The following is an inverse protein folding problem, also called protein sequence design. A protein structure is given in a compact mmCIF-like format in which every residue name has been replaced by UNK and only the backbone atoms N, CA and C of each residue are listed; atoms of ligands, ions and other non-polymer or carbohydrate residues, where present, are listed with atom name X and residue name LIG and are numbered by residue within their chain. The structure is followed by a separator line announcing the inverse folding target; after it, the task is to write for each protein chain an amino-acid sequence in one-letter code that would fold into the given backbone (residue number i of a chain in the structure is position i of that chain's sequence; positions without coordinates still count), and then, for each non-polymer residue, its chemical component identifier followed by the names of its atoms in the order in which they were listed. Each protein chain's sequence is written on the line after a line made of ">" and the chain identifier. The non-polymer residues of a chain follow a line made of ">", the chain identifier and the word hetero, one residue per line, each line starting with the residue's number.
data_IF_526622127586
#
_entry.id   IF_526622127586
#
_cell.length_a   1.000
_cell.length_b   1.000
_cell.length_c   1.000
_cell.angle_alpha   90.00
_cell.angle_beta   90.00
_cell.angle_gamma   90.00
#
_symmetry.space_group_name_H-M   'P 1'
#
loop_
_entity.id
_entity.type
_entity.pdbx_description
1 polymer ?
#
# COMPACT_ATOMS: atom_id res chain seq x y z
N UNK A 1 16.74 -46.44 -12.23
CA UNK A 1 14.97 -46.44 -12.44
C UNK A 1 14.29 -45.35 -11.77
N UNK A 2 13.74 -44.48 -11.81
CA UNK A 2 12.38 -43.49 -11.94
C UNK A 2 11.73 -42.77 -10.47
N UNK A 3 12.52 -41.97 -10.58
CA UNK A 3 12.14 -40.74 -9.57
C UNK A 3 10.28 -40.85 -9.28
N UNK A 4 10.42 -40.45 -8.12
CA UNK A 4 9.60 -39.40 -7.89
C UNK A 4 9.58 -38.46 -6.37
N UNK A 5 10.57 -37.79 -6.55
CA UNK A 5 10.78 -36.30 -5.50
C UNK A 5 9.20 -35.50 -5.91
N UNK A 6 8.05 -35.63 -4.62
CA UNK A 6 7.13 -35.04 -5.13
C UNK A 6 7.28 -33.41 -5.02
N UNK A 7 6.76 -32.54 -5.99
CA UNK A 7 6.90 -31.33 -5.65
C UNK A 7 7.43 -30.20 -5.01
N UNK A 8 8.32 -30.09 -5.73
CA UNK A 8 8.86 -28.56 -5.49
C UNK A 8 8.33 -27.65 -6.65
N UNK A 9 6.93 -27.23 -6.36
CA UNK A 9 6.26 -26.58 -6.86
C UNK A 9 6.36 -24.99 -6.30
N UNK A 10 7.55 -24.30 -6.16
CA UNK A 10 7.42 -23.20 -6.11
C UNK A 10 6.71 -22.32 -7.25
N UNK A 11 5.71 -22.02 -6.28
CA UNK A 11 5.05 -20.93 -7.27
C UNK A 11 5.85 -19.61 -7.43
N UNK A 12 6.57 -19.72 -8.74
CA UNK A 12 6.94 -18.39 -9.07
C UNK A 12 5.99 -17.38 -8.51
N UNK A 13 6.51 -16.76 -7.46
CA UNK A 13 6.53 -15.38 -7.07
C UNK A 13 5.87 -14.45 -8.84
N UNK A 14 5.23 -14.48 -9.00
CA UNK A 14 5.05 -13.53 -10.01
C UNK A 14 6.07 -12.20 -10.34
N UNK A 15 7.05 -12.06 -11.08
CA UNK A 15 7.79 -10.42 -11.06
C UNK A 15 6.72 -9.62 -11.15
N UNK A 16 5.70 -9.34 -9.99
CA UNK A 16 4.76 -8.13 -10.58
C UNK A 16 5.17 -6.99 -10.18
N UNK A 17 5.82 -6.10 -11.14
CA UNK A 17 6.53 -4.65 -11.17
C UNK A 17 4.78 -4.00 -11.12
N UNK A 18 4.85 -3.75 -9.96
CA UNK A 18 3.91 -2.39 -9.61
C UNK A 18 4.30 -0.94 -10.06
N UNK A 19 3.81 0.10 -10.69
CA UNK A 19 3.96 1.02 -10.98
C UNK A 19 4.60 1.74 -9.53
N UNK A 20 5.36 2.14 -10.43
CA UNK A 20 6.29 3.43 -8.92
C UNK A 20 5.78 4.87 -9.18
N UNK A 21 5.95 5.61 -8.28
CA UNK A 21 6.01 7.17 -8.51
C UNK A 21 6.52 7.99 -7.32
N UNK A 22 6.96 8.52 -8.14
CA UNK A 22 8.45 9.41 -7.77
C UNK A 22 7.83 10.79 -6.42
N UNK A 23 8.45 11.38 -5.85
CA UNK A 23 8.27 12.68 -4.50
C UNK A 23 7.60 13.39 -5.43
N UNK A 24 7.90 13.62 -6.66
CA UNK A 24 7.51 14.94 -7.63
C UNK A 24 5.95 14.51 -7.74
N UNK A 25 5.74 13.44 -7.95
CA UNK A 25 4.21 13.19 -8.42
C UNK A 25 3.64 12.50 -7.21
N UNK A 26 4.20 12.55 -6.30
CA UNK A 26 4.12 12.17 -4.88
C UNK A 26 3.15 13.58 -4.55
N UNK A 27 3.68 14.36 -4.39
CA UNK A 27 3.26 16.16 -3.92
C UNK A 27 2.42 16.32 -4.53
N UNK A 28 2.10 16.16 -6.04
CA UNK A 28 1.49 16.63 -6.99
C UNK A 28 0.22 15.94 -6.80
N UNK A 29 -0.26 14.78 -6.60
CA UNK A 29 -0.93 13.34 -5.71
C UNK A 29 -1.36 14.88 -4.48
N UNK A 30 -0.75 15.19 -3.23
CA UNK A 30 -1.20 15.12 -2.59
C UNK A 30 -1.99 17.33 -2.56
N UNK A 31 -0.90 17.62 -3.35
CA UNK A 31 -1.65 19.07 -3.98
C UNK A 31 -3.10 18.40 -4.53
N UNK A 32 -3.35 17.75 -5.77
CA UNK A 32 -4.62 17.87 -6.32
C UNK A 32 -5.64 17.39 -5.71
N UNK A 33 -5.32 16.36 -5.07
CA UNK A 33 -6.26 15.28 -4.43
C UNK A 33 -7.44 14.59 -5.23
N UNK A 34 -6.86 13.54 -6.64
CA UNK A 34 -7.89 13.43 -7.50
C UNK A 34 -8.90 12.85 -6.73
N UNK A 35 -10.38 12.34 -7.27
CA UNK A 35 -11.07 11.78 -6.84
C UNK A 35 -10.44 10.29 -6.88
N UNK A 36 -11.31 9.52 -6.10
CA UNK A 36 -10.78 7.97 -6.26
C UNK A 36 -9.74 7.47 -6.00
N UNK A 37 -8.91 8.32 -5.39
CA UNK A 37 -7.42 7.80 -4.88
C UNK A 37 -7.40 7.96 -3.58
N UNK A 38 -6.71 7.14 -2.90
CA UNK A 38 -6.25 6.89 -1.79
C UNK A 38 -4.93 6.21 -1.31
N UNK A 39 -4.62 6.91 -0.40
CA UNK A 39 -2.96 6.97 -0.47
C UNK A 39 -3.00 6.29 1.14
N UNK A 40 -2.06 5.10 0.85
CA UNK A 40 -2.26 4.05 2.16
C UNK A 40 -0.54 3.58 2.91
N UNK A 41 -0.63 4.32 3.77
CA UNK A 41 0.51 4.47 4.79
C UNK A 41 0.78 3.00 5.73
N UNK A 42 1.50 1.36 5.38
CA UNK A 42 1.45 0.20 5.80
C UNK A 42 2.52 0.33 7.11
N UNK A 43 2.96 1.32 7.25
CA UNK A 43 3.91 1.56 8.27
C UNK A 43 3.29 0.98 9.73
N UNK A 44 3.60 0.70 10.79
CA UNK A 44 2.94 0.12 11.61
C UNK A 44 2.44 1.69 12.67
N UNK A 45 1.35 1.18 13.65
CA UNK A 45 0.91 2.43 13.92
C UNK A 45 2.14 3.60 15.18
N UNK A 46 2.52 3.20 15.70
CA UNK A 46 3.66 3.40 16.70
C UNK A 46 4.80 4.05 15.82
N UNK A 47 5.23 3.86 14.72
CA UNK A 47 6.00 4.68 13.55
C UNK A 47 5.48 5.74 13.23
N UNK A 48 3.95 5.91 12.73
CA UNK A 48 2.77 7.16 12.22
C UNK A 48 3.00 7.54 13.48
N UNK A 49 2.76 7.27 14.58
CA UNK A 49 2.21 7.99 15.81
C UNK A 49 4.02 9.14 16.38
N UNK A 50 5.12 8.60 16.04
CA UNK A 50 6.36 9.43 16.10
C UNK A 50 6.65 10.29 14.91
N UNK A 51 5.92 10.18 13.86
CA UNK A 51 6.86 10.70 13.05
C UNK A 51 5.35 11.75 11.94
N UNK A 52 4.01 10.64 12.17
CA UNK A 52 2.94 11.27 11.21
C UNK A 52 2.89 10.59 10.36
N UNK A 53 2.15 11.50 9.42
CA UNK A 53 2.11 10.60 7.97
C UNK A 53 1.81 11.19 6.45
N UNK A 54 2.09 11.04 4.99
CA UNK A 54 2.46 11.44 3.78
C UNK A 54 0.99 12.45 3.70
N UNK A 55 0.81 13.85 3.44
CA UNK A 55 -0.67 14.40 3.21
C UNK A 55 -2.00 13.73 4.47
N UNK A 56 -2.72 13.55 3.27
CA UNK A 56 -4.35 12.95 3.84
C UNK A 56 -3.79 10.97 3.77
N UNK A 57 -2.93 10.69 3.81
CA UNK A 57 -2.74 9.33 3.89
C UNK A 57 -3.47 8.34 5.39
N UNK A 58 -3.91 7.36 4.73
CA UNK A 58 -4.71 6.59 5.87
C UNK A 58 -3.72 5.51 6.19
N UNK A 59 -3.36 5.15 7.39
CA UNK A 59 -2.73 4.14 8.18
C UNK A 59 -3.14 3.43 8.47
N UNK A 60 -2.69 2.17 7.60
CA UNK A 60 -3.45 0.60 7.30
C UNK A 60 -1.95 -0.12 7.41
N UNK A 61 -1.62 0.00 9.25
CA UNK A 61 -0.44 -1.13 9.18
C UNK A 61 -0.52 -2.97 8.18
N UNK A 62 0.51 -3.11 7.52
CA UNK A 62 0.77 -4.34 6.99
C UNK A 62 -0.35 -5.80 7.33
N UNK A 63 -0.14 -6.20 8.75
CA UNK A 63 -0.68 -7.15 9.40
C UNK A 63 -2.14 -6.97 9.58
N UNK A 64 -2.77 -5.85 9.48
CA UNK A 64 -3.94 -5.41 9.28
C UNK A 64 -4.56 -5.69 8.16
N UNK A 65 -4.05 -5.16 6.82
CA UNK A 65 -4.71 -4.56 5.47
C UNK A 65 -4.96 -5.71 4.83
N UNK A 66 -4.83 -6.64 5.12
CA UNK A 66 -5.73 -8.43 4.79
C UNK A 66 -7.01 -8.06 5.00
N UNK A 67 -7.20 -7.45 6.67
CA UNK A 67 -8.99 -7.86 7.08
C UNK A 67 -9.49 -6.36 6.98
N UNK A 68 -8.97 -5.28 6.45
CA UNK A 68 -9.37 -4.22 6.35
C UNK A 68 -10.11 -4.24 4.99
N UNK A 69 -9.22 -4.97 4.23
CA UNK A 69 -9.64 -4.71 2.87
C UNK A 69 -10.47 -6.12 2.24
N UNK A 70 -10.38 -7.42 2.89
CA UNK A 70 -11.27 -8.58 2.45
C UNK A 70 -12.35 -8.31 3.33
N UNK A 71 -12.40 -8.64 4.47
CA UNK A 71 -12.86 -9.16 5.51
C UNK A 71 -14.20 -7.71 5.99
N UNK A 72 -13.29 -6.51 6.18
CA UNK A 72 -14.16 -5.39 6.81
C UNK A 72 -15.40 -4.89 5.49
N UNK A 73 -17.15 -4.68 6.33
CA UNK A 73 -17.78 -4.35 5.37
C UNK A 73 -17.81 -2.51 5.42
N UNK A 74 -18.08 -1.82 4.76
CA UNK A 74 -17.62 -0.34 4.26
C UNK A 74 -17.89 0.53 5.54
N UNK A 75 -18.79 -0.03 6.35
CA UNK A 75 -19.46 1.14 8.02
C UNK A 75 -18.34 0.30 8.90
N UNK A 76 -17.81 -0.62 9.23
CA UNK A 76 -16.94 -0.63 10.02
C UNK A 76 -15.44 -0.62 9.33
N UNK A 77 -15.11 -0.24 8.11
CA UNK A 77 -13.71 -0.09 7.26
C UNK A 77 -13.88 1.61 7.62
N UNK A 78 -14.89 2.28 7.73
CA UNK A 78 -14.89 3.45 7.89
C UNK A 78 -15.13 4.33 9.58
N UNK A 79 -15.77 3.76 9.89
CA UNK A 79 -15.54 3.49 11.47
C UNK A 79 -13.98 3.18 12.27
N UNK A 80 -13.55 2.30 11.57
CA UNK A 80 -12.26 2.12 11.83
C UNK A 80 -10.98 2.98 11.71
N UNK A 81 -11.04 3.66 10.64
CA UNK A 81 -10.17 4.14 9.83
C UNK A 81 -10.36 5.74 9.22
N UNK A 82 -11.70 5.89 9.16
CA UNK A 82 -12.15 7.17 8.87
C UNK A 82 -12.18 7.96 7.61
N UNK A 83 -11.91 6.86 6.95
CA UNK A 83 -12.18 6.93 5.50
C UNK A 83 -13.03 5.78 4.54
N UNK A 84 -13.28 6.49 3.48
CA UNK A 84 -14.34 5.22 2.79
C UNK A 84 -13.15 4.25 2.29
N UNK A 85 -13.76 2.63 2.28
CA UNK A 85 -13.38 1.84 1.74
C UNK A 85 -12.80 1.70 0.50
N UNK A 86 -11.76 2.03 -0.12
CA UNK A 86 -11.11 2.03 -1.43
C UNK A 86 -12.15 1.10 -2.32
N UNK A 87 -12.73 1.09 -3.56
CA UNK A 87 -13.00 0.34 -4.43
C UNK A 87 -11.91 -0.38 -5.30
N UNK A 88 -12.30 -1.62 -6.11
CA UNK A 88 -11.11 -2.26 -7.04
C UNK A 88 -10.90 -1.66 -7.98
N UNK A 89 -11.39 -0.15 -8.33
CA UNK A 89 -11.54 0.66 -9.29
C UNK A 89 -10.77 1.69 -8.93
N UNK A 90 -10.15 2.14 -8.21
CA UNK A 90 -9.95 3.20 -7.57
C UNK A 90 -8.54 2.98 -7.37
N UNK A 91 -7.75 4.60 -7.42
CA UNK A 91 -6.04 4.23 -7.51
C UNK A 91 -5.84 4.18 -6.13
N UNK A 92 -4.71 3.22 -5.49
CA UNK A 92 -4.03 3.33 -4.52
C UNK A 92 -2.75 3.17 -4.68
N UNK A 93 -2.15 4.28 -3.91
CA UNK A 93 -0.52 4.35 -3.64
C UNK A 93 -0.42 3.92 -2.43
N UNK A 94 0.56 2.73 -2.35
CA UNK A 94 1.38 2.01 -1.13
C UNK A 94 2.87 2.95 -0.56
N UNK A 95 2.68 3.64 0.29
CA UNK A 95 4.06 3.39 0.94
C UNK A 95 4.25 2.75 2.52
N UNK A 96 5.61 3.08 2.59
CA UNK A 96 5.90 2.23 4.24
C UNK A 96 6.75 3.44 4.61
N UNK A 97 8.04 2.78 5.15
CA UNK A 97 9.31 3.44 5.78
C UNK A 97 10.37 3.72 4.34
N UNK A 98 10.20 2.41 3.80
CA UNK A 98 10.99 2.12 2.39
C UNK A 98 10.18 1.89 1.67
N UNK A 99 10.45 0.51 1.08
CA UNK A 99 9.52 0.24 -0.25
C UNK A 99 9.11 -1.06 0.12
N UNK A 100 9.54 -2.36 0.83
CA UNK A 100 9.24 -3.95 1.38
C UNK A 100 7.92 -3.96 1.50
N UNK A 101 7.09 -3.48 2.59
CA UNK A 101 5.87 -3.42 3.10
C UNK A 101 5.09 -2.96 2.38
N UNK A 102 5.21 -2.26 1.26
CA UNK A 102 4.40 -1.60 0.24
C UNK A 102 4.09 -2.16 -1.02
N UNK A 103 5.35 -3.23 -1.03
CA UNK A 103 5.30 -4.20 -2.26
C UNK A 103 4.62 -5.38 -1.82
N UNK A 104 4.72 -5.99 -0.54
CA UNK A 104 3.93 -6.62 0.07
C UNK A 104 2.48 -6.36 0.26
N UNK A 105 2.32 -5.06 0.98
CA UNK A 105 0.68 -4.18 0.60
C UNK A 105 -0.04 -4.49 -0.93
N UNK A 106 0.60 -4.51 -1.71
CA UNK A 106 0.24 -4.17 -3.22
C UNK A 106 -0.27 -5.32 -3.43
N UNK A 107 0.80 -6.59 -3.45
CA UNK A 107 0.47 -7.82 -3.73
C UNK A 107 -0.79 -8.62 -2.96
N UNK A 108 -1.32 -7.96 -1.72
CA UNK A 108 -2.04 -8.37 -0.82
C UNK A 108 -3.69 -8.39 -1.27
N UNK A 109 -3.48 -6.60 -2.00
CA UNK A 109 -4.52 -6.06 -2.63
C UNK A 109 -4.66 -6.21 -4.43
N UNK A 110 -3.63 -7.06 -4.57
CA UNK A 110 -3.80 -7.26 -5.83
C UNK A 110 -4.53 -8.05 -6.23
N UNK A 111 -4.59 -9.49 -5.14
CA UNK A 111 -5.03 -10.90 -5.28
C UNK A 111 -6.41 -10.71 -4.30
N UNK A 112 -6.55 -9.64 -4.12
CA UNK A 112 -8.51 -8.98 -4.01
C UNK A 112 -8.86 -8.00 -5.59
N UNK A 113 -8.33 -8.28 -6.25
CA UNK A 113 -8.52 -7.82 -7.33
C UNK A 113 -8.56 -6.31 -7.42
N UNK A 114 -7.99 -5.52 -6.96
CA UNK A 114 -7.46 -4.11 -6.98
C UNK A 114 -6.54 -3.78 -8.26
N UNK A 115 -6.51 -3.05 -9.02
CA UNK A 115 -6.12 -2.95 -11.02
C UNK A 115 -5.19 -1.85 -10.83
N UNK A 116 -5.48 -0.70 -10.15
CA UNK A 116 -4.97 0.60 -10.16
C UNK A 116 -4.10 0.53 -9.01
N UNK A 117 -2.58 0.25 -8.86
CA UNK A 117 -2.25 0.10 -7.75
C UNK A 117 -0.83 0.79 -8.32
N UNK A 118 -0.35 1.37 -7.49
CA UNK A 118 1.26 2.16 -7.52
C UNK A 118 1.82 2.28 -6.44
N UNK A 119 3.01 2.18 -6.26
CA UNK A 119 4.36 2.51 -4.59
C UNK A 119 4.76 3.78 -5.11
N UNK A 120 5.24 4.50 -3.73
CA UNK A 120 5.76 5.53 -3.83
C UNK A 120 7.35 5.14 -3.34
N UNK A 121 8.13 5.77 -4.53
CA UNK A 121 9.57 4.88 -4.57
C UNK A 121 10.00 6.08 -3.00
N UNK A 122 11.19 5.00 -2.83
CA UNK A 122 11.94 5.69 -1.53
C UNK A 122 11.18 5.92 0.10
N UNK A 123 9.66 5.71 -0.38
CA UNK A 123 8.94 5.79 1.26
C UNK A 123 8.95 7.22 2.14
N UNK A 124 9.30 6.89 3.06
CA UNK A 124 8.75 7.85 4.07
C UNK A 124 9.92 8.61 4.20
N UNK A 125 10.91 7.69 4.24
CA UNK A 125 12.73 8.02 4.31
C UNK A 125 12.76 9.07 3.54
N UNK A 126 12.69 8.85 2.05
CA UNK A 126 12.79 9.57 0.85
C UNK A 126 12.11 11.50 1.39
N UNK A 127 10.78 11.06 1.76
CA UNK A 127 9.98 12.24 1.65
C UNK A 127 10.11 13.07 3.38
N UNK A 128 10.45 12.33 4.21
CA UNK A 128 11.37 13.18 5.57
C UNK A 128 12.56 13.82 5.23
N UNK A 129 13.15 13.32 4.21
CA UNK A 129 14.61 14.10 3.90
C UNK A 129 14.34 15.21 2.50
N UNK A 130 13.25 15.26 1.93
CA UNK A 130 13.27 15.89 1.11
C UNK A 130 12.37 17.44 1.94
N UNK A 131 11.10 17.46 3.12
CA UNK A 131 11.10 17.99 3.34
C UNK A 131 12.02 19.04 4.52
N UNK A 132 13.06 18.68 4.52
CA UNK A 132 13.62 18.89 5.42
C UNK A 132 14.55 20.28 5.09
N UNK A 133 14.66 20.33 3.79
CA UNK A 133 15.35 20.88 2.77
C UNK A 133 14.08 22.17 2.21
#
# INVERSE_FOLDING_TARGET
>A
MQFSGWWLNTKQHQNMVFDRITYHEMKQLIDKMPANTTIIDVREHQEVRQTGVIGSSVNIPLSELKNALKKMNDKAFHKKYGVEKPAVTDHIIFYCLKEDRAERGADIVQSFGYKNIKIFEGGFELWEENEKN
#
